data_IF_810167362995
#
_entry.id   IF_810167362995
#
_cell.length_a   1.000
_cell.length_b   1.000
_cell.length_c   1.000
_cell.angle_alpha   90.00
_cell.angle_beta   90.00
_cell.angle_gamma   90.00
#
_symmetry.space_group_name_H-M   'P 1'
#
loop_
_entity.id
_entity.type
_entity.pdbx_description
1 polymer ?
#
# COMPACT_ATOMS: atom_id res chain seq x y z
N UNK A 1 4.16 -51.05 4.03
CA UNK A 1 4.06 -50.01 5.36
C UNK A 1 5.80 -49.31 4.78
N UNK A 2 4.76 -48.62 3.89
CA UNK A 2 5.33 -47.51 2.48
C UNK A 2 5.04 -45.86 2.13
N UNK A 3 4.67 -45.65 3.33
CA UNK A 3 3.73 -43.84 3.08
C UNK A 3 4.60 -43.46 3.97
N UNK A 4 5.58 -43.23 4.76
CA UNK A 4 6.77 -42.27 5.57
C UNK A 4 7.93 -42.34 4.83
N UNK A 5 8.40 -42.42 3.73
CA UNK A 5 9.98 -42.16 3.01
C UNK A 5 9.73 -41.43 2.24
N UNK A 6 8.28 -41.14 1.40
CA UNK A 6 7.98 -40.22 0.41
C UNK A 6 7.93 -38.63 0.99
N UNK A 7 7.06 -38.75 2.11
CA UNK A 7 7.52 -37.41 2.76
C UNK A 7 8.81 -36.66 3.42
N UNK A 8 9.95 -37.73 3.61
CA UNK A 8 10.83 -37.47 4.27
C UNK A 8 11.86 -36.71 3.13
N UNK A 9 11.84 -36.80 1.33
CA UNK A 9 12.34 -36.44 0.49
C UNK A 9 11.67 -34.94 0.60
N UNK A 10 10.20 -34.87 -0.20
CA UNK A 10 9.64 -33.75 -0.24
C UNK A 10 9.71 -32.46 0.91
N UNK A 11 10.03 -33.02 2.19
CA UNK A 11 10.02 -31.90 3.50
C UNK A 11 12.03 -31.36 3.73
N UNK A 12 12.80 -32.53 2.92
CA UNK A 12 14.10 -31.96 2.47
C UNK A 12 14.26 -31.07 1.38
N UNK A 13 13.87 -31.21 0.29
CA UNK A 13 13.78 -30.48 -1.08
C UNK A 13 13.04 -28.89 -0.17
N UNK A 14 11.90 -29.24 -0.05
CA UNK A 14 11.39 -27.52 0.62
C UNK A 14 12.11 -27.06 1.75
N UNK A 15 12.77 -27.76 2.29
CA UNK A 15 14.14 -26.78 3.43
C UNK A 15 15.52 -26.53 2.45
N UNK A 16 15.71 -27.44 1.86
CA UNK A 16 16.77 -26.56 1.08
C UNK A 16 16.24 -26.16 -0.25
N UNK A 17 15.37 -25.94 -0.56
CA UNK A 17 15.13 -24.50 -1.50
C UNK A 17 14.88 -23.41 -0.07
N UNK A 18 14.57 -23.44 0.50
CA UNK A 18 14.22 -22.24 1.70
C UNK A 18 15.40 -21.75 2.30
N UNK A 19 16.10 -22.50 2.27
CA UNK A 19 17.73 -22.41 2.56
C UNK A 19 18.68 -21.68 1.33
N UNK A 20 18.35 -22.39 -0.05
CA UNK A 20 18.81 -21.44 -1.26
C UNK A 20 18.35 -20.35 -1.46
N UNK A 21 16.99 -20.04 -1.23
CA UNK A 21 16.52 -18.80 -1.17
C UNK A 21 16.89 -17.73 -0.25
N UNK A 22 17.56 -17.92 1.04
CA UNK A 22 18.27 -17.24 2.34
C UNK A 22 19.54 -17.52 1.20
N UNK A 23 20.23 -17.89 0.78
CA UNK A 23 21.35 -18.02 0.79
C UNK A 23 22.02 -17.27 -1.01
N UNK A 24 20.71 -16.73 -1.86
CA UNK A 24 20.95 -16.44 -3.07
C UNK A 24 20.83 -14.99 -3.34
N UNK A 25 20.39 -13.69 -2.80
CA UNK A 25 21.04 -12.69 -2.61
C UNK A 25 20.75 -11.71 -1.21
N UNK A 26 21.56 -11.90 -0.42
CA UNK A 26 20.79 -10.93 0.88
C UNK A 26 20.34 -9.20 0.76
N UNK A 27 21.47 -9.16 -0.38
CA UNK A 27 21.32 -8.04 -1.04
C UNK A 27 19.73 -7.43 -1.62
N UNK A 28 19.39 -8.79 -2.51
CA UNK A 28 18.07 -8.90 -3.04
C UNK A 28 16.83 -8.45 -1.56
N UNK A 29 17.18 -9.21 -0.91
CA UNK A 29 16.21 -9.05 0.21
C UNK A 29 16.15 -8.19 1.29
N UNK A 30 17.53 -7.60 1.41
CA UNK A 30 17.57 -6.37 1.84
C UNK A 30 17.12 -5.41 0.67
N UNK A 31 17.20 -5.37 -0.70
CA UNK A 31 16.72 -4.45 -1.54
C UNK A 31 15.10 -4.10 -1.62
N UNK A 32 14.94 -5.48 -1.64
CA UNK A 32 12.82 -5.83 -1.11
C UNK A 32 12.56 -5.42 -0.25
N UNK A 33 13.19 -5.38 1.29
CA UNK A 33 12.82 -5.33 2.63
C UNK A 33 12.87 -2.87 2.71
N UNK A 34 13.98 -2.47 1.63
CA UNK A 34 14.25 -1.07 1.72
C UNK A 34 12.69 -0.55 0.63
N UNK A 35 12.93 -0.95 -0.28
CA UNK A 35 11.40 -0.77 -1.51
C UNK A 35 10.27 -1.07 -0.46
N UNK A 36 9.69 -1.98 0.14
CA UNK A 36 8.59 -1.72 0.64
C UNK A 36 8.50 -0.56 2.27
N UNK A 37 9.71 -0.40 2.68
CA UNK A 37 9.86 0.26 3.88
C UNK A 37 9.68 1.57 3.18
N UNK A 38 9.99 2.41 1.89
CA UNK A 38 10.16 2.96 1.61
C UNK A 38 8.45 3.00 0.56
N UNK A 39 7.93 2.64 0.31
CA UNK A 39 6.77 2.66 0.20
C UNK A 39 5.68 2.77 1.55
N UNK A 40 5.63 2.07 2.60
CA UNK A 40 5.05 2.61 3.64
C UNK A 40 5.35 3.75 4.31
N UNK A 41 6.90 4.10 4.13
CA UNK A 41 7.01 5.42 4.42
C UNK A 41 6.27 6.55 3.59
N UNK A 42 6.49 6.28 2.37
CA UNK A 42 4.96 7.32 1.23
C UNK A 42 4.04 7.42 1.52
N UNK A 43 3.29 5.99 2.03
CA UNK A 43 2.10 5.76 1.78
C UNK A 43 1.84 6.75 3.09
N UNK A 44 2.17 6.92 4.14
CA UNK A 44 2.34 7.28 5.70
C UNK A 44 2.29 9.14 5.61
N UNK A 45 3.20 9.38 4.70
CA UNK A 45 3.39 11.00 4.26
C UNK A 45 2.63 11.67 3.42
N UNK A 46 1.86 10.45 2.38
CA UNK A 46 1.10 10.76 1.84
C UNK A 46 -0.90 10.97 2.36
N UNK A 47 -0.78 9.93 3.11
CA UNK A 47 -1.86 9.94 4.40
C UNK A 47 -2.06 11.25 5.01
N UNK A 48 -1.14 11.34 5.86
CA UNK A 48 -1.11 12.82 6.43
C UNK A 48 -1.36 14.08 5.54
N UNK A 49 -0.52 14.15 4.26
CA UNK A 49 -1.13 15.35 3.89
C UNK A 49 -2.02 15.32 3.10
N UNK A 50 -2.54 14.02 2.55
CA UNK A 50 -4.22 14.34 2.64
C UNK A 50 -5.17 14.27 3.60
N UNK A 51 -5.25 13.73 4.70
CA UNK A 51 -6.01 13.40 5.22
C UNK A 51 -5.38 14.08 6.69
N UNK A 52 -4.32 14.14 6.94
CA UNK A 52 -4.28 15.51 8.51
C UNK A 52 -4.91 16.81 8.02
N UNK A 53 -5.41 17.03 9.15
CA UNK A 53 -5.82 18.34 9.28
C UNK A 53 -5.01 19.11 10.03
N UNK A 54 -3.87 19.77 9.56
CA UNK A 54 -3.10 21.01 9.26
C UNK A 54 -3.39 22.37 9.52
N UNK A 55 -3.52 22.54 10.89
CA UNK A 55 -3.52 24.24 11.17
C UNK A 55 -1.89 24.27 11.98
N UNK A 56 -0.90 25.05 11.75
CA UNK A 56 0.34 24.93 11.07
C UNK A 56 1.21 24.44 10.61
N UNK A 57 1.35 24.87 9.15
CA UNK A 57 2.28 24.66 7.80
C UNK A 57 2.22 25.79 7.03
N UNK A 58 2.22 26.76 7.01
CA UNK A 58 2.01 27.77 6.05
C UNK A 58 2.62 27.22 4.46
N UNK A 59 1.96 26.82 3.43
CA UNK A 59 1.90 26.33 2.34
C UNK A 59 1.31 27.03 1.25
N UNK A 60 2.56 27.93 0.45
CA UNK A 60 2.52 29.51 -0.16
C UNK A 60 1.15 28.54 -1.64
N UNK A 61 0.47 27.82 -1.07
CA UNK A 61 -0.78 27.00 -2.52
C UNK A 61 -2.13 27.21 -1.54
N UNK A 62 -2.28 27.95 0.09
CA UNK A 62 -4.03 27.45 0.67
C UNK A 62 -4.60 28.58 0.39
N UNK A 63 -4.38 29.48 -0.48
CA UNK A 63 -4.91 30.75 -1.05
C UNK A 63 -6.30 30.72 -2.02
N UNK A 64 -6.31 29.55 -2.79
CA UNK A 64 -7.18 29.18 -3.67
C UNK A 64 -8.40 28.21 -3.10
N UNK A 65 -8.19 27.54 -1.91
CA UNK A 65 -9.18 26.79 -1.32
C UNK A 65 -9.40 27.30 0.18
N UNK A 66 -10.03 27.82 0.48
CA UNK A 66 -10.79 28.88 1.74
C UNK A 66 -11.90 28.40 2.11
N UNK A 67 -12.35 27.10 2.09
CA UNK A 67 -13.30 26.55 2.31
C UNK A 67 -13.09 25.33 3.68
N UNK A 68 -13.35 25.85 4.61
CA UNK A 68 -13.08 24.86 5.51
C UNK A 68 -13.76 23.53 5.07
N UNK A 69 -13.01 22.38 5.17
CA UNK A 69 -13.65 20.87 4.55
C UNK A 69 -13.69 20.21 6.08
N UNK A 70 -14.98 19.80 6.06
CA UNK A 70 -15.07 18.48 6.96
C UNK A 70 -13.96 17.83 7.40
N UNK A 71 -13.70 17.76 9.02
CA UNK A 71 -12.96 17.33 9.35
C UNK A 71 -12.75 15.50 9.24
N UNK A 72 -11.88 15.34 8.75
CA UNK A 72 -11.75 14.06 8.71
C UNK A 72 -11.12 13.10 10.01
N UNK A 73 -12.14 12.08 10.29
CA UNK A 73 -11.58 11.32 11.20
C UNK A 73 -11.10 10.12 11.15
N UNK A 74 -9.79 9.29 11.03
CA UNK A 74 -9.19 8.12 10.86
C UNK A 74 -9.32 7.05 12.11
N UNK A 75 -9.74 6.16 12.11
CA UNK A 75 -10.51 5.07 13.07
C UNK A 75 -9.85 3.81 12.56
N UNK A 76 -9.30 2.61 13.14
CA UNK A 76 -8.36 1.57 13.02
C UNK A 76 -7.63 1.61 11.75
N UNK A 77 -7.07 2.36 11.33
CA UNK A 77 -5.97 2.40 10.67
C UNK A 77 -4.83 2.11 11.24
N UNK A 78 -4.80 0.55 11.26
CA UNK A 78 -2.74 0.08 11.57
C UNK A 78 -1.88 -0.09 11.06
N UNK A 79 -0.74 0.09 11.32
CA UNK A 79 0.63 0.40 10.36
C UNK A 79 0.69 -0.85 9.74
N UNK A 80 -0.01 -2.12 9.95
CA UNK A 80 -0.16 -3.49 9.18
C UNK A 80 -0.82 -3.43 7.85
N UNK A 81 -2.18 -2.85 8.02
CA UNK A 81 -3.25 -2.24 6.94
C UNK A 81 -2.35 -1.25 5.97
N UNK A 82 -1.44 -0.56 6.73
CA UNK A 82 -0.76 0.15 5.85
C UNK A 82 0.56 -0.37 4.83
N UNK A 83 1.38 -1.21 6.03
CA UNK A 83 1.97 -2.56 4.61
C UNK A 83 1.96 -3.18 4.02
N UNK A 84 -0.04 -3.79 4.56
CA UNK A 84 -0.19 -4.39 3.48
C UNK A 84 -0.88 -3.66 1.86
N UNK A 85 -0.95 -2.34 2.32
CA UNK A 85 -1.11 -1.76 0.90
C UNK A 85 0.22 -1.18 0.11
N UNK A 86 1.23 -0.74 0.87
CA UNK A 86 2.14 -0.81 0.48
C UNK A 86 2.94 -2.24 -0.52
N UNK A 87 2.65 -3.32 0.24
CA UNK A 87 2.88 -4.16 -1.01
C UNK A 87 2.42 -4.20 -2.31
N UNK A 88 0.53 -4.47 -1.95
CA UNK A 88 -0.12 -4.36 -2.61
C UNK A 88 0.29 -3.25 -4.00
N UNK A 89 0.82 -2.25 -3.85
CA UNK A 89 1.10 -0.95 -4.64
C UNK A 89 2.45 -1.20 -5.42
N UNK A 90 2.91 -2.19 -5.28
CA UNK A 90 4.24 -2.33 -6.00
C UNK A 90 3.89 -2.76 -7.45
N UNK A 91 4.70 -1.81 -8.37
CA UNK A 91 4.43 -1.10 -9.57
C UNK A 91 4.26 0.41 -9.73
N UNK A 92 3.31 0.90 -8.67
CA UNK A 92 3.16 2.11 -8.56
C UNK A 92 4.59 3.12 -8.46
N UNK A 93 3.96 4.17 -9.48
CA UNK A 93 4.80 5.42 -9.31
C UNK A 93 4.24 6.41 -8.06
N UNK A 94 5.15 7.56 -7.24
CA UNK A 94 5.09 8.48 -6.63
C UNK A 94 3.57 8.96 -6.75
N UNK A 95 3.93 9.24 -8.40
CA UNK A 95 2.35 10.20 -8.10
C UNK A 95 1.02 9.12 -8.64
N UNK A 96 1.14 8.17 -8.72
CA UNK A 96 -0.32 7.21 -9.11
C UNK A 96 -0.21 6.68 -7.11
N UNK A 97 0.31 6.69 -6.09
CA UNK A 97 0.65 6.60 -4.80
C UNK A 97 -0.23 8.20 -4.42
N UNK A 98 0.14 9.01 -5.05
CA UNK A 98 -0.38 10.46 -4.68
C UNK A 98 -2.34 10.51 -4.96
N UNK A 99 -2.48 9.83 -6.77
CA UNK A 99 -3.64 9.87 -7.26
C UNK A 99 -4.52 8.52 -6.24
N UNK A 100 -3.68 7.76 -6.02
CA UNK A 100 -4.33 6.88 -4.59
C UNK A 100 -4.90 7.49 -3.38
N UNK A 101 -4.46 8.44 -2.77
CA UNK A 101 -4.51 9.20 -1.73
C UNK A 101 -5.26 10.51 -1.74
N UNK A 102 -5.58 10.82 -3.19
CA UNK A 102 -6.34 11.60 -3.53
C UNK A 102 -8.07 10.79 -3.63
N UNK A 103 -7.77 10.02 -3.84
CA UNK A 103 -9.08 8.95 -3.99
C UNK A 103 -9.59 8.65 -2.77
N UNK A 104 -8.61 8.13 -1.69
CA UNK A 104 -9.25 7.91 -0.37
C UNK A 104 -9.83 8.85 0.08
N UNK A 105 -9.42 10.30 0.32
CA UNK A 105 -9.49 11.16 0.39
C UNK A 105 -10.91 11.87 0.07
N UNK A 106 -11.27 11.45 -1.34
CA UNK A 106 -12.96 11.52 -2.18
C UNK A 106 -13.93 10.87 -1.63
N UNK A 107 -13.31 9.40 -1.15
CA UNK A 107 -14.35 8.59 -0.76
C UNK A 107 -14.88 8.82 0.57
N UNK A 108 -13.84 9.69 1.33
CA UNK A 108 -13.90 9.69 2.44
C UNK A 108 -14.91 11.00 2.94
N UNK A 109 -14.92 12.01 2.07
CA UNK A 109 -16.07 13.22 1.83
C UNK A 109 -16.80 12.67 1.05
N UNK A 110 -17.24 11.75 0.72
CA UNK A 110 -18.75 11.41 0.40
C UNK A 110 -19.54 10.46 1.28
N UNK A 111 -18.85 10.22 2.46
CA UNK A 111 -19.45 9.72 3.50
C UNK A 111 -19.93 10.49 4.24
N UNK A 112 -21.31 10.70 4.86
CA UNK A 112 -22.11 11.00 5.91
C UNK A 112 -21.16 11.34 7.29
N UNK A 113 -20.33 10.79 7.61
CA UNK A 113 -19.80 10.75 8.81
C UNK A 113 -18.23 11.42 8.53
N UNK A 114 -17.69 11.14 7.22
CA UNK A 114 -16.17 11.69 6.76
C UNK A 114 -15.08 11.00 7.94
N UNK A 115 -15.59 10.03 8.40
CA UNK A 115 -14.27 8.44 8.99
C UNK A 115 -13.97 7.42 7.74
N UNK A 116 -12.81 7.67 7.65
CA UNK A 116 -11.54 6.71 6.81
C UNK A 116 -11.75 5.60 8.01
N UNK A 117 -11.96 4.58 7.93
CA UNK A 117 -12.00 3.41 8.84
C UNK A 117 -10.88 2.44 7.70
N UNK A 118 -10.56 1.17 8.34
CA UNK A 118 -9.46 -0.12 7.98
C UNK A 118 -10.42 -0.35 6.37
N UNK A 119 -11.45 -1.00 6.17
CA UNK A 119 -12.17 -1.29 5.92
C UNK A 119 -12.45 -0.63 4.45
N UNK A 120 -12.87 0.35 4.61
CA UNK A 120 -13.05 1.85 3.40
C UNK A 120 -11.53 1.78 2.88
N UNK A 121 -10.48 2.11 3.43
CA UNK A 121 -9.32 2.11 2.93
C UNK A 121 -8.85 1.08 1.92
N UNK A 122 -8.47 -0.52 2.80
CA UNK A 122 -8.85 -1.41 2.19
C UNK A 122 -9.57 -1.65 0.95
N UNK A 123 -10.83 -1.67 0.25
CA UNK A 123 -11.84 -1.17 -0.55
C UNK A 123 -10.65 -0.19 -1.81
N UNK A 124 -10.64 0.80 -1.80
CA UNK A 124 -10.04 1.65 -2.31
C UNK A 124 -8.41 1.61 -2.82
N UNK A 125 -7.90 1.11 -1.98
CA UNK A 125 -5.98 0.43 -2.57
C UNK A 125 -6.24 -0.75 -3.39
N UNK A 126 -7.43 -1.67 -2.87
CA UNK A 126 -8.02 -2.54 -4.08
C UNK A 126 -8.36 -2.38 -5.60
N UNK A 127 -9.27 -1.76 -5.55
CA UNK A 127 -10.06 -0.57 -6.40
C UNK A 127 -8.86 0.05 -7.46
N UNK A 128 -8.12 0.20 -7.15
CA UNK A 128 -6.63 1.11 -7.55
C UNK A 128 -5.66 0.17 -8.00
N UNK A 129 -5.18 -0.51 -7.34
CA UNK A 129 -4.78 -1.77 -7.72
C UNK A 129 -5.25 -2.29 -8.67
N UNK A 130 -6.49 -2.99 -8.76
CA UNK A 130 -7.02 -3.36 -9.77
C UNK A 130 -6.84 -2.65 -11.17
N UNK A 131 -7.16 -1.47 -10.89
CA UNK A 131 -7.10 -0.44 -12.34
C UNK A 131 -6.00 0.08 -12.84
N UNK A 132 -5.07 -0.12 -12.24
CA UNK A 132 -3.42 0.07 -12.23
C UNK A 132 -2.89 -1.34 -13.61
N UNK A 133 -3.13 -2.65 -13.03
CA UNK A 133 -3.44 -4.02 -13.27
C UNK A 133 -3.99 -3.97 -14.87
N UNK A 134 -5.11 -3.21 -14.81
CA UNK A 134 -6.06 -2.92 -15.92
C UNK A 134 -5.23 -2.23 -17.23
N UNK A 135 -4.84 -1.13 -16.25
CA UNK A 135 -3.82 -0.12 -17.63
C UNK A 135 -2.85 -0.78 -18.20
N UNK A 136 -1.69 -1.73 -17.20
CA UNK A 136 -0.38 -2.27 -17.60
C UNK A 136 -1.21 -3.04 -19.06
N UNK A 137 -1.95 -4.18 -18.50
CA UNK A 137 -2.79 -4.92 -19.58
C UNK A 137 -2.98 -4.33 -21.05
N UNK A 138 -3.83 -3.60 -21.05
CA UNK A 138 -4.29 -2.89 -22.36
C UNK A 138 -3.30 -1.66 -22.79
N UNK A 139 -1.46 -1.79 -22.10
CA UNK A 139 -1.02 -0.93 -22.66
C UNK A 139 0.46 -2.40 -23.72
N UNK A 140 0.33 -3.15 -22.84
CA UNK A 140 1.16 -4.25 -23.06
C UNK A 140 0.05 -5.22 -24.25
N UNK A 141 -0.97 -5.09 -24.79
CA UNK A 141 -1.81 -5.61 -26.05
C UNK A 141 -2.02 -4.43 -27.13
N UNK A 142 -1.57 -3.30 -26.74
CA UNK A 142 -1.52 -2.22 -27.81
C UNK A 142 -0.37 -2.19 -28.51
#
# INVERSE_FOLDING_TARGET
>A
MDGMQTYGAAYTCMRLLNQTIEIYDPYLISALKEVLLWRFKLLKLYLKKYLGSEGEGESKWGHLFKKKSQKITIKDLSDDVIREAARKTEGFSGREIAKLMASVQAAVYGRPDCVLDSNLFKEIVEYKVAEHHQRIKLASEA
#
